data_IF_143211790044
#
_entry.id   IF_143211790044
#
_cell.length_a   1.000
_cell.length_b   1.000
_cell.length_c   1.000
_cell.angle_alpha   90.00
_cell.angle_beta   90.00
_cell.angle_gamma   90.00
#
_symmetry.space_group_name_H-M   'P 1'
#
loop_
_entity.id
_entity.type
_entity.pdbx_description
1 polymer ?
#
# COMPACT_ATOMS: atom_id res chain seq x y z
N UNK A 1 -16.26 -8.17 -7.06
CA UNK A 1 -15.05 -7.62 -6.73
C UNK A 1 -14.05 -7.02 -7.48
N UNK A 2 -13.91 -5.73 -8.10
CA UNK A 2 -12.14 -6.00 -9.42
C UNK A 2 -11.10 -6.62 -9.08
N UNK A 3 -10.56 -6.39 -7.47
CA UNK A 3 -9.29 -7.06 -7.16
C UNK A 3 -9.62 -8.45 -7.62
N UNK A 4 -10.61 -9.15 -7.26
CA UNK A 4 -10.66 -10.89 -7.65
C UNK A 4 -10.58 -11.19 -8.97
N UNK A 5 -11.34 -10.28 -9.79
CA UNK A 5 -11.22 -10.22 -11.63
C UNK A 5 -9.87 -10.22 -11.65
N UNK A 6 -9.39 -8.89 -11.63
CA UNK A 6 -7.73 -8.99 -11.52
C UNK A 6 -6.84 -9.80 -10.98
N UNK A 7 -6.63 -10.33 -9.78
CA UNK A 7 -6.05 -11.64 -9.60
C UNK A 7 -6.65 -12.48 -10.35
N UNK A 8 -7.27 -12.94 -10.97
CA UNK A 8 -7.66 -14.45 -12.04
C UNK A 8 -6.79 -13.65 -13.31
N UNK A 9 -7.33 -12.71 -13.58
CA UNK A 9 -6.94 -12.23 -14.74
C UNK A 9 -5.30 -12.22 -14.85
N UNK A 10 -4.61 -11.28 -13.77
CA UNK A 10 -3.16 -11.38 -14.02
C UNK A 10 -2.69 -11.63 -13.16
N UNK A 11 -3.14 -12.27 -11.81
CA UNK A 11 -1.98 -12.70 -11.00
C UNK A 11 -1.47 -14.15 -11.27
N UNK A 12 -1.09 -14.43 -12.68
CA UNK A 12 -0.28 -15.45 -13.14
C UNK A 12 1.04 -14.94 -13.82
N UNK A 13 0.88 -13.07 -13.97
CA UNK A 13 1.84 -12.69 -14.61
C UNK A 13 3.34 -12.28 -13.75
N UNK A 14 4.24 -12.64 -14.36
CA UNK A 14 5.78 -13.40 -13.37
C UNK A 14 6.87 -12.17 -13.72
N UNK A 15 6.64 -11.41 -15.49
CA UNK A 15 7.67 -10.76 -16.15
C UNK A 15 6.72 -9.65 -16.45
N UNK A 16 7.02 -8.39 -16.14
CA UNK A 16 7.40 -7.26 -17.31
C UNK A 16 8.70 -6.85 -18.33
N UNK A 17 8.71 -7.12 -19.36
CA UNK A 17 9.78 -6.52 -20.22
C UNK A 17 10.03 -4.99 -20.01
N UNK A 18 8.76 -4.30 -20.09
CA UNK A 18 8.33 -2.85 -19.93
C UNK A 18 8.78 -2.22 -18.72
N UNK A 19 7.92 -0.93 -18.59
CA UNK A 19 7.39 -0.32 -17.53
C UNK A 19 5.79 -0.89 -16.68
N UNK A 20 5.93 -0.93 -15.23
CA UNK A 20 4.43 -1.14 -14.97
C UNK A 20 3.70 0.66 -14.42
N UNK A 21 2.68 1.02 -15.00
CA UNK A 21 2.34 2.31 -15.26
C UNK A 21 0.60 2.20 -14.24
N UNK A 22 0.42 2.89 -12.87
CA UNK A 22 -0.79 3.09 -12.43
C UNK A 22 -1.06 4.47 -12.06
N UNK A 23 -2.02 4.82 -13.19
CA UNK A 23 -2.41 6.00 -13.14
C UNK A 23 -4.17 5.92 -12.98
N UNK A 24 -4.02 6.90 -11.94
CA UNK A 24 -5.75 7.31 -11.70
C UNK A 24 -6.93 5.77 -11.55
N UNK A 25 -5.92 4.60 -11.40
CA UNK A 25 -6.69 3.93 -10.59
C UNK A 25 -7.56 4.03 -9.19
N UNK A 26 -7.96 4.71 -9.16
CA UNK A 26 -9.32 4.94 -7.97
C UNK A 26 -9.82 3.93 -7.34
N UNK A 27 -10.01 3.04 -7.64
CA UNK A 27 -10.60 1.57 -7.34
C UNK A 27 -9.48 0.82 -6.59
N UNK A 28 -8.19 1.03 -7.23
CA UNK A 28 -7.18 0.05 -6.17
C UNK A 28 -6.87 0.16 -4.80
N UNK A 29 -6.89 -0.33 -4.41
CA UNK A 29 -6.11 -0.46 -2.56
C UNK A 29 -4.97 -0.65 -2.39
N UNK A 30 -4.43 -1.81 -3.27
CA UNK A 30 -3.25 -2.56 -3.41
C UNK A 30 -3.12 -3.50 -4.69
N UNK A 31 -1.88 -3.72 -5.28
CA UNK A 31 -1.15 -4.18 -6.31
C UNK A 31 -1.28 -5.70 -5.84
N UNK A 32 -1.69 -6.50 -4.72
CA UNK A 32 -1.44 -7.80 -4.26
C UNK A 32 -1.79 -9.15 -5.69
N UNK A 33 -2.62 -8.30 -6.23
CA UNK A 33 -3.27 -8.88 -7.43
C UNK A 33 -2.41 -9.39 -8.53
N UNK A 34 -1.29 -8.47 -8.90
CA UNK A 34 0.04 -9.15 -9.47
C UNK A 34 0.95 -9.81 -8.42
N UNK A 35 0.29 -11.38 -7.93
CA UNK A 35 0.55 -12.00 -7.13
C UNK A 35 1.89 -12.74 -7.01
N UNK A 36 2.31 -12.56 -8.70
CA UNK A 36 3.13 -13.80 -8.97
C UNK A 36 4.50 -13.05 -9.63
N UNK A 37 4.03 -11.38 -9.82
CA UNK A 37 4.92 -10.91 -10.59
C UNK A 37 6.59 -10.57 -9.63
N UNK A 38 7.58 -10.80 -10.38
CA UNK A 38 8.98 -11.05 -9.82
C UNK A 38 10.11 -9.68 -10.57
N UNK A 39 9.70 -9.46 -11.97
CA UNK A 39 10.42 -9.26 -12.78
C UNK A 39 10.20 -8.07 -13.38
N UNK A 40 10.73 -6.79 -13.04
CA UNK A 40 10.50 -5.86 -14.11
C UNK A 40 11.72 -5.31 -15.11
N UNK A 41 11.59 -5.59 -16.29
CA UNK A 41 12.64 -4.96 -16.93
C UNK A 41 13.58 -4.07 -17.12
N UNK A 42 12.10 -2.94 -17.51
CA UNK A 42 12.71 -1.82 -17.74
C UNK A 42 13.31 -1.69 -19.58
N UNK A 43 12.73 -2.58 -20.21
CA UNK A 43 13.43 -2.62 -21.43
C UNK A 43 12.61 -0.97 -22.00
N UNK A 44 12.12 -0.68 -21.80
CA UNK A 44 11.31 0.00 -22.74
C UNK A 44 10.55 1.26 -20.98
N UNK A 45 10.83 2.58 -21.20
CA UNK A 45 10.66 3.25 -19.81
C UNK A 45 9.47 4.22 -19.96
N UNK A 46 8.54 4.68 -18.77
CA UNK A 46 7.27 5.73 -19.09
C UNK A 46 8.43 7.12 -19.25
N UNK A 47 8.00 8.17 -19.83
CA UNK A 47 8.99 8.87 -20.47
C UNK A 47 9.98 9.05 -20.31
N UNK A 48 11.08 7.73 -20.93
CA UNK A 48 12.18 7.74 -21.00
C UNK A 48 13.06 7.81 -19.52
N UNK A 49 12.15 7.38 -18.38
CA UNK A 49 12.98 7.58 -17.25
C UNK A 49 12.02 6.51 -16.22
N UNK A 50 11.18 6.45 -15.96
CA UNK A 50 10.17 5.57 -15.30
C UNK A 50 10.50 3.73 -15.38
N UNK A 51 10.53 2.90 -14.76
CA UNK A 51 10.00 1.69 -15.10
C UNK A 51 8.91 1.25 -14.15
N UNK A 52 8.63 1.98 -13.08
CA UNK A 52 7.68 1.90 -12.07
C UNK A 52 6.75 3.57 -11.78
N UNK A 53 6.03 3.31 -12.25
CA UNK A 53 5.05 4.71 -12.66
C UNK A 53 3.73 4.49 -11.45
N UNK A 54 3.60 5.41 -10.46
CA UNK A 54 2.17 5.24 -9.63
C UNK A 54 2.18 6.91 -9.15
N UNK A 55 0.58 7.60 -9.97
CA UNK A 55 0.01 8.56 -10.17
C UNK A 55 -0.86 8.88 -10.05
N UNK A 56 -1.65 9.56 -9.05
CA UNK A 56 -2.67 10.23 -8.47
C UNK A 56 -3.92 9.06 -8.49
N UNK A 57 -3.18 7.80 -7.36
CA UNK A 57 -4.09 6.75 -7.44
C UNK A 57 -4.51 7.05 -5.56
N UNK A 58 -5.94 7.89 -5.31
CA UNK A 58 -6.54 7.99 -4.35
C UNK A 58 -6.64 7.44 -2.70
N UNK A 59 -6.71 5.95 -3.63
CA UNK A 59 -7.38 4.79 -2.69
C UNK A 59 -6.16 3.74 -2.09
N UNK A 60 -5.41 4.43 -3.08
CA UNK A 60 -4.04 3.15 -3.17
C UNK A 60 -3.10 3.27 -1.66
N UNK A 61 -3.01 2.29 -0.43
CA UNK A 61 -2.67 2.22 0.79
C UNK A 61 -1.49 0.96 0.44
N UNK A 62 -1.47 -0.06 -0.11
CA UNK A 62 -0.09 -0.89 -0.07
C UNK A 62 0.52 -1.09 -1.45
N UNK A 63 1.09 -1.53 -1.77
CA UNK A 63 1.68 -2.14 -2.68
C UNK A 63 1.45 -3.70 -2.87
N UNK A 64 2.55 -4.59 -2.15
CA UNK A 64 2.54 -5.87 -1.69
C UNK A 64 3.07 -5.81 -0.31
N UNK A 65 2.44 -7.35 0.29
CA UNK A 65 3.10 -7.81 1.46
C UNK A 65 4.39 -8.06 1.40
N UNK A 66 5.62 -6.83 1.69
CA UNK A 66 6.46 -7.31 1.39
C UNK A 66 7.44 -8.30 2.36
N UNK A 67 6.75 -8.78 2.92
CA UNK A 67 7.11 -10.05 3.81
C UNK A 67 7.12 -11.08 3.08
N UNK A 68 6.02 -11.15 2.48
CA UNK A 68 5.92 -12.37 1.16
C UNK A 68 6.33 -12.18 -0.22
N UNK A 69 6.40 -11.34 -0.44
CA UNK A 69 6.60 -10.93 -2.20
C UNK A 69 7.80 -10.20 -2.18
N UNK A 70 8.78 -10.57 -3.11
CA UNK A 70 9.47 -10.06 -3.69
C UNK A 70 9.89 -9.99 -5.36
N UNK A 71 10.31 -8.58 -5.53
CA UNK A 71 10.52 -8.14 -6.69
C UNK A 71 11.77 -7.28 -7.13
N UNK A 72 12.25 -7.72 -8.46
CA UNK A 72 13.44 -7.21 -9.15
C UNK A 72 13.33 -6.19 -10.55
N UNK A 73 13.48 -4.56 -9.88
CA UNK A 73 13.46 -3.84 -11.06
C UNK A 73 15.04 -3.34 -12.04
N UNK A 74 15.11 -4.21 -12.63
CA UNK A 74 16.46 -4.29 -13.81
C UNK A 74 16.75 -2.89 -14.04
N UNK A 75 16.63 -2.70 -14.73
CA UNK A 75 16.19 -0.87 -15.39
C UNK A 75 15.84 -0.19 -14.91
N UNK A 76 15.58 1.27 -14.93
CA UNK A 76 14.78 2.84 -14.69
C UNK A 76 14.65 2.80 -13.25
N UNK A 77 14.13 4.11 -13.29
CA UNK A 77 13.84 4.90 -11.97
C UNK A 77 12.01 4.95 -11.51
N UNK A 78 11.66 4.69 -10.13
CA UNK A 78 10.50 4.59 -9.95
C UNK A 78 10.09 6.21 -9.99
N UNK A 79 8.47 6.56 -9.96
CA UNK A 79 7.73 7.73 -9.76
C UNK A 79 6.60 7.15 -8.82
N UNK A 80 6.54 8.57 -8.24
CA UNK A 80 5.52 8.38 -6.71
C UNK A 80 5.07 9.38 -6.86
N UNK A 81 3.31 10.15 -7.32
CA UNK A 81 2.83 11.34 -7.20
C UNK A 81 1.68 11.24 -7.04
N UNK A 82 0.91 11.60 -5.90
CA UNK A 82 -0.60 12.26 -6.20
C UNK A 82 -1.02 10.99 -5.13
N UNK A 83 -0.30 9.98 -4.20
CA UNK A 83 -1.11 8.68 -3.93
C UNK A 83 -1.02 8.91 -2.47
N UNK A 84 -2.07 9.93 -1.73
CA UNK A 84 -2.34 10.78 -0.59
C UNK A 84 -2.60 9.42 0.57
N UNK A 85 -3.14 7.87 0.22
CA UNK A 85 -2.92 7.09 1.45
C UNK A 85 -1.88 6.25 1.45
N UNK A 86 -0.54 5.93 0.44
CA UNK A 86 0.09 5.48 0.57
C UNK A 86 1.29 5.95 1.33
N UNK A 87 1.48 4.60 2.08
CA UNK A 87 2.64 5.56 3.09
C UNK A 87 4.12 5.64 2.46
N UNK A 88 5.40 6.70 2.73
CA UNK A 88 6.21 6.87 2.47
C UNK A 88 7.47 5.60 2.87
N UNK A 89 7.02 5.27 4.56
CA UNK A 89 7.68 3.46 4.84
C UNK A 89 7.44 2.55 3.37
N UNK A 90 6.04 1.93 2.91
CA UNK A 90 5.81 1.49 2.14
C UNK A 90 6.73 1.53 0.68
N UNK A 91 7.14 2.94 0.19
CA UNK A 91 7.80 3.01 -0.86
C UNK A 91 9.78 3.04 -0.64
N UNK A 92 9.50 3.03 0.67
CA UNK A 92 11.37 2.72 1.33
C UNK A 92 11.52 1.36 0.96
N UNK A 93 10.45 1.03 1.48
CA UNK A 93 10.28 -0.84 1.55
C UNK A 93 10.47 -1.14 0.01
N UNK A 94 9.42 -1.10 -0.51
CA UNK A 94 9.96 -1.20 -2.21
C UNK A 94 11.33 -0.72 -2.88
N UNK A 95 12.06 -0.13 -2.47
CA UNK A 95 13.06 0.57 -2.85
C UNK A 95 13.77 -0.47 -2.56
N UNK A 96 14.36 -0.65 -0.73
CA UNK A 96 14.88 -1.72 -0.24
C UNK A 96 14.93 -3.13 -1.14
N UNK A 97 13.63 -3.80 -1.37
CA UNK A 97 13.27 -4.71 -1.88
C UNK A 97 13.62 -5.05 -3.05
N UNK A 98 13.15 -4.21 -4.18
CA UNK A 98 13.86 -3.84 -4.84
C UNK A 98 15.56 -3.23 -6.30
N UNK A 99 16.06 -3.33 -5.02
CA UNK A 99 17.48 -2.47 -5.61
C UNK A 99 17.54 -1.40 -5.89
N UNK A 100 16.28 -0.44 -5.96
CA UNK A 100 16.57 0.71 -6.49
C UNK A 100 16.68 1.69 -5.58
N UNK A 101 16.92 2.11 -4.16
CA UNK A 101 17.04 2.96 -3.25
C UNK A 101 18.45 4.03 -3.70
N UNK A 102 19.31 3.39 -5.00
CA UNK A 102 20.21 4.42 -5.22
C UNK A 102 19.90 5.28 -6.92
N UNK A 103 18.96 5.08 -7.19
CA UNK A 103 18.36 4.99 -8.47
C UNK A 103 17.66 6.63 -8.64
N UNK A 104 17.84 7.50 -7.87
CA UNK A 104 17.17 9.04 -7.75
C UNK A 104 16.18 8.46 -8.15
N UNK A 105 14.98 7.80 -7.13
CA UNK A 105 13.58 8.02 -7.55
C UNK A 105 12.92 9.06 -6.80
N UNK A 106 11.86 9.36 -7.63
CA UNK A 106 11.22 10.56 -7.40
C UNK A 106 9.79 10.30 -6.52
N UNK A 107 9.45 10.82 -5.62
CA UNK A 107 8.14 10.45 -4.57
C UNK A 107 8.34 11.86 -3.71
N UNK A 108 7.18 11.83 -4.22
CA UNK A 108 5.88 13.60 -4.22
C UNK A 108 5.01 12.89 -3.39
N UNK A 109 4.92 12.75 -2.30
CA UNK A 109 4.34 12.70 -0.84
C UNK A 109 4.58 13.93 0.27
N UNK A 110 3.23 14.95 -0.01
CA UNK A 110 2.92 15.47 1.30
C UNK A 110 3.44 14.92 2.38
N UNK A 111 3.80 15.89 3.33
CA UNK A 111 4.00 15.27 4.75
C UNK A 111 3.05 14.91 5.61
N UNK A 112 1.82 16.09 5.38
CA UNK A 112 0.64 15.65 5.87
C UNK A 112 -0.18 14.50 5.72
N UNK A 113 -0.11 14.14 4.73
CA UNK A 113 -0.44 12.92 4.24
C UNK A 113 0.16 11.45 4.92
N UNK A 114 1.40 11.51 4.68
CA UNK A 114 1.88 10.51 5.43
C UNK A 114 2.02 10.37 7.02
N UNK A 115 1.57 11.35 7.81
CA UNK A 115 1.20 11.68 9.06
C UNK A 115 0.43 11.17 9.35
N UNK A 116 -1.34 11.15 8.29
CA UNK A 116 -2.71 11.33 8.92
C UNK A 116 -3.03 9.57 8.40
N UNK A 117 -2.35 8.97 7.92
CA UNK A 117 -2.10 7.84 7.55
C UNK A 117 -1.63 6.55 7.95
N UNK A 118 -0.20 6.82 8.42
CA UNK A 118 0.66 5.87 8.65
C UNK A 118 1.21 5.51 9.62
N UNK A 119 0.85 6.62 10.82
CA UNK A 119 1.09 6.67 12.03
C UNK A 119 -0.30 5.47 12.98
N UNK A 120 0.10 4.45 13.26
CA UNK A 120 -0.64 3.72 14.44
C UNK A 120 -0.13 3.50 15.09
N UNK A 121 -1.33 3.42 16.37
CA UNK A 121 -1.11 3.12 17.43
C UNK A 121 -1.92 1.91 17.71
N UNK A 122 -1.49 0.70 18.39
CA UNK A 122 -2.03 -0.73 18.61
C UNK A 122 -2.96 -0.08 20.06
N UNK A 123 -3.97 -0.71 19.88
CA UNK A 123 -5.28 -0.42 20.43
C UNK A 123 -5.39 -1.67 21.81
N UNK A 124 -4.95 -1.91 22.46
CA UNK A 124 -4.91 -2.77 23.27
C UNK A 124 -6.06 -3.29 24.03
N UNK A 125 -6.94 -4.90 23.51
CA UNK A 125 -8.06 -5.57 24.24
C UNK A 125 -8.03 -5.78 25.62
N UNK A 126 -9.57 -5.29 26.23
CA UNK A 126 -8.79 -5.40 28.14
C UNK A 126 -10.42 -6.45 28.57
N UNK A 127 -10.90 -6.34 27.83
CA UNK A 127 -12.27 -7.21 27.96
C UNK A 127 -12.86 -8.01 26.69
N UNK A 128 -13.08 -9.12 26.69
CA UNK A 128 -13.57 -10.15 25.60
C UNK A 128 -14.96 -10.78 26.14
N UNK A 129 -15.84 -10.44 26.05
CA UNK A 129 -16.94 -11.32 26.56
C UNK A 129 -18.09 -11.89 25.37
N UNK A 130 -18.35 -12.95 25.46
CA UNK A 130 -18.96 -13.63 24.15
C UNK A 130 -20.62 -14.07 24.40
N UNK A 131 -21.90 -13.65 24.43
CA UNK A 131 -22.82 -14.64 24.28
C UNK A 131 -23.30 -16.07 23.23
N UNK A 132 -24.02 -16.29 23.09
CA UNK A 132 -25.08 -16.84 21.78
C UNK A 132 -25.09 -16.19 20.52
N UNK A 133 -25.29 -14.88 20.79
CA UNK A 133 -25.87 -13.81 19.78
C UNK A 133 -24.88 -12.30 19.85
N UNK A 134 -24.07 -12.03 20.80
CA UNK A 134 -23.48 -10.69 21.23
C UNK A 134 -21.94 -10.81 21.57
N UNK A 135 -21.53 -9.84 21.43
CA UNK A 135 -19.93 -9.76 21.50
C UNK A 135 -19.58 -8.88 22.31
N UNK A 136 -19.11 -8.53 23.10
CA UNK A 136 -18.94 -7.24 24.04
C UNK A 136 -17.43 -7.48 24.25
N UNK A 137 -16.47 -6.33 23.50
CA UNK A 137 -15.60 -5.94 23.57
C UNK A 137 -15.08 -4.26 24.17
N UNK A 138 -13.82 -4.49 25.29
CA UNK A 138 -13.65 -3.60 25.45
C UNK A 138 -12.07 -2.99 25.27
N UNK A 139 -11.26 -2.19 25.11
CA UNK A 139 -9.97 -1.71 25.08
C UNK A 139 -9.68 -0.63 25.65
N UNK A 140 -8.24 -0.60 26.30
CA UNK A 140 -7.29 0.28 26.95
C UNK A 140 -7.86 2.01 25.98
N UNK A 141 -8.23 2.59 27.00
CA UNK A 141 -8.77 4.20 26.60
C UNK A 141 -7.72 4.62 26.10
N UNK A 142 -8.01 5.36 24.66
CA UNK A 142 -6.52 6.10 23.89
C UNK A 142 -6.90 7.94 24.06
N UNK A 143 -5.89 8.28 24.34
CA UNK A 143 -6.03 9.97 24.67
C UNK A 143 -4.55 10.26 23.09
N UNK A 144 -4.90 11.17 22.20
CA UNK A 144 -3.85 11.52 21.28
C UNK A 144 -3.70 12.86 22.37
N UNK A 145 -2.58 13.84 21.91
CA UNK A 145 -1.45 14.64 22.79
C UNK A 145 -2.53 15.80 22.71
N UNK A 146 -3.58 16.36 21.85
CA UNK A 146 -4.82 17.22 22.06
C UNK A 146 -6.31 16.51 21.68
N UNK A 147 -6.73 16.19 22.87
CA UNK A 147 -7.79 15.19 22.47
C UNK A 147 -8.99 15.56 21.84
N UNK A 148 -8.71 17.04 21.04
CA UNK A 148 -9.93 17.49 20.34
C UNK A 148 -9.53 16.86 18.65
N UNK A 149 -8.37 15.72 18.84
CA UNK A 149 -8.08 15.22 17.49
C UNK A 149 -8.90 13.80 17.26
N UNK A 150 -9.49 13.31 18.43
CA UNK A 150 -10.16 12.18 18.92
C UNK A 150 -11.80 12.37 18.63
N UNK A 151 -12.24 12.50 17.22
CA UNK A 151 -13.35 12.21 17.25
C UNK A 151 -14.38 11.20 17.54
N UNK A 152 -13.27 9.86 17.52
CA UNK A 152 -14.06 8.22 17.84
C UNK A 152 -13.62 7.31 17.17
N UNK A 153 -14.13 5.96 17.67
CA UNK A 153 -13.25 5.03 17.02
C UNK A 153 -14.62 4.32 15.88
N UNK A 154 -13.58 3.95 15.41
CA UNK A 154 -14.78 2.91 14.20
C UNK A 154 -14.13 1.56 14.34
N UNK A 155 -14.99 0.51 14.47
CA UNK A 155 -15.07 -0.81 15.19
C UNK A 155 -15.79 -1.52 13.12
N UNK A 156 -14.55 -2.35 12.98
CA UNK A 156 -14.62 -3.07 11.44
C UNK A 156 -14.77 -4.81 11.75
N UNK A 157 -15.65 -5.32 11.67
CA UNK A 157 -15.91 -6.72 11.79
C UNK A 157 -16.35 -7.88 10.72
N UNK A 158 -16.27 -8.47 10.75
CA UNK A 158 -16.34 -9.79 9.46
C UNK A 158 -16.70 -11.01 9.75
N UNK A 159 -17.47 -12.07 9.17
CA UNK A 159 -17.49 -13.11 9.27
C UNK A 159 -16.22 -13.66 8.82
N UNK A 160 -15.48 -14.77 8.99
CA UNK A 160 -13.81 -15.41 8.80
C UNK A 160 -13.90 -16.72 8.47
#
# INVERSE_FOLDING_TARGET
NIAAELESSLGQLEEITGYLSIRRAYALVSLSFLRKLRVIRGETLENENFSFHAFDNQNLRQLWDWNKHNLTILNGRMYFGYNSKLCKSEIIRMEEVTGTKNRKNEISIPAYADQAFCETQVLNFTVIRTTSDKILIKWQAFWPLDFRDLLGFMVFYKEA
#
